data_IF_643581604014
#
_entry.id   IF_643581604014
#
_cell.length_a   1.000
_cell.length_b   1.000
_cell.length_c   1.000
_cell.angle_alpha   90.00
_cell.angle_beta   90.00
_cell.angle_gamma   90.00
#
_symmetry.space_group_name_H-M   'P 1'
#
loop_
_entity.id
_entity.type
_entity.pdbx_description
1 polymer ?
#
# COMPACT_ATOMS: atom_id res chain seq x y z
N UNK A 1 83.56 11.86 16.98
CA UNK A 1 84.07 10.69 16.39
C UNK A 1 83.13 9.57 16.07
N UNK A 2 82.56 9.60 14.80
CA UNK A 2 81.71 8.42 14.05
C UNK A 2 80.89 7.26 15.39
N UNK A 3 79.79 6.71 14.80
CA UNK A 3 79.38 6.60 13.59
C UNK A 3 77.39 6.51 13.65
N UNK A 4 76.80 6.80 12.44
CA UNK A 4 75.47 5.85 11.82
C UNK A 4 75.55 4.48 12.45
N UNK A 5 74.34 3.97 12.93
CA UNK A 5 73.83 2.73 12.37
C UNK A 5 71.70 2.87 11.73
N UNK A 6 71.85 3.15 10.92
CA UNK A 6 70.39 3.31 10.14
C UNK A 6 69.80 2.02 10.38
N UNK A 7 68.46 1.87 11.33
CA UNK A 7 67.86 0.55 11.03
C UNK A 7 66.38 1.20 10.10
N UNK A 8 66.37 1.04 8.78
CA UNK A 8 65.08 1.32 7.86
C UNK A 8 64.29 0.08 8.39
N UNK A 9 63.20 0.42 8.90
CA UNK A 9 62.09 -0.80 8.91
C UNK A 9 60.67 0.02 7.92
N UNK A 10 61.11 -0.71 6.84
CA UNK A 10 60.27 -0.96 5.76
C UNK A 10 59.01 -2.00 6.09
N UNK A 11 58.03 -1.29 6.96
CA UNK A 11 56.85 -1.94 6.67
C UNK A 11 55.75 -1.60 5.24
N UNK A 12 55.29 -2.86 4.23
CA UNK A 12 54.79 -2.07 3.23
C UNK A 12 53.22 -1.68 3.43
N UNK A 13 52.74 -0.70 2.38
CA UNK A 13 51.89 0.07 2.11
C UNK A 13 50.90 -1.41 1.49
N UNK A 14 50.14 -1.75 1.87
CA UNK A 14 49.49 -2.44 0.97
C UNK A 14 48.07 -1.96 0.59
N UNK A 15 48.37 -1.56 -0.91
CA UNK A 15 47.64 -1.32 -1.67
C UNK A 15 46.94 -2.58 -2.57
N UNK A 16 45.18 -2.46 -2.14
CA UNK A 16 44.84 -3.07 -3.29
C UNK A 16 43.24 -3.01 -2.82
N UNK A 17 42.00 -2.91 -4.07
CA UNK A 17 42.00 -2.51 -4.94
C UNK A 17 40.29 -1.77 -5.28
N UNK A 18 41.02 -0.67 -6.17
CA UNK A 18 39.67 -0.17 -7.08
C UNK A 18 38.64 -0.89 -7.39
N UNK A 19 37.56 -0.78 -7.34
CA UNK A 19 36.08 -1.35 -8.30
C UNK A 19 35.38 -2.14 -7.45
N UNK A 20 34.25 -1.52 -6.74
CA UNK A 20 32.89 -2.10 -6.67
C UNK A 20 32.53 -2.05 -7.78
N UNK A 21 32.30 -2.97 -8.86
CA UNK A 21 31.51 -2.63 -9.87
C UNK A 21 30.05 -2.35 -9.19
N UNK A 22 29.51 -1.55 -9.64
CA UNK A 22 28.39 -0.88 -10.00
C UNK A 22 27.35 -1.78 -11.18
N UNK A 23 26.59 -2.49 -10.40
CA UNK A 23 26.14 -3.60 -11.77
C UNK A 23 25.06 -2.55 -12.28
N UNK A 24 24.99 -2.39 -13.61
CA UNK A 24 24.39 -1.04 -14.53
C UNK A 24 22.98 -1.27 -14.43
N UNK A 25 22.84 -0.17 -13.50
CA UNK A 25 21.34 -0.09 -12.95
C UNK A 25 20.94 0.18 -14.00
N UNK A 26 19.60 -1.30 -14.09
CA UNK A 26 18.55 -0.90 -15.44
C UNK A 26 17.56 0.47 -15.12
N UNK A 27 18.40 1.43 -16.27
CA UNK A 27 17.57 2.65 -16.17
C UNK A 27 15.80 2.51 -16.09
N UNK A 28 15.39 3.37 -14.79
CA UNK A 28 14.26 2.87 -14.48
C UNK A 28 13.10 4.29 -15.16
N UNK A 29 12.29 3.41 -16.12
CA UNK A 29 11.62 4.47 -16.98
C UNK A 29 10.94 6.07 -16.46
N UNK A 30 11.44 7.07 -17.19
CA UNK A 30 11.09 8.16 -16.22
C UNK A 30 9.53 8.46 -16.12
N UNK A 31 9.08 8.98 -14.92
CA UNK A 31 7.94 9.18 -14.71
C UNK A 31 7.18 10.33 -15.30
N UNK A 32 5.81 9.96 -15.92
CA UNK A 32 5.41 10.85 -17.07
C UNK A 32 3.87 11.10 -16.69
N UNK A 33 3.47 12.33 -16.63
CA UNK A 33 1.91 12.38 -16.58
C UNK A 33 1.67 13.60 -17.09
N UNK A 34 0.09 13.91 -17.38
CA UNK A 34 -0.20 15.05 -17.36
C UNK A 34 -1.74 15.66 -16.74
N UNK A 35 -2.01 16.53 -16.89
CA UNK A 35 -3.71 16.48 -15.87
C UNK A 35 -3.62 18.09 -15.26
N UNK A 36 -5.10 18.08 -14.91
CA UNK A 36 -5.67 19.71 -14.29
C UNK A 36 -6.14 19.54 -13.34
N UNK A 37 -5.93 20.55 -12.74
CA UNK A 37 -7.01 20.61 -11.02
C UNK A 37 -7.60 21.64 -11.09
N UNK A 38 -8.59 21.84 -11.22
CA UNK A 38 -9.63 23.32 -11.03
C UNK A 38 -10.23 23.72 -9.48
N UNK A 39 -9.96 24.52 -9.19
CA UNK A 39 -10.43 25.08 -7.61
C UNK A 39 -11.23 26.18 -7.54
N UNK A 40 -12.49 26.41 -7.61
CA UNK A 40 -13.44 27.73 -7.41
C UNK A 40 -13.75 28.06 -9.16
N UNK A 41 -13.16 27.45 -10.54
CA UNK A 41 -13.08 27.90 -11.72
C UNK A 41 -11.83 27.93 -12.26
N UNK A 42 -10.85 27.83 -11.48
CA UNK A 42 -9.27 28.66 -11.69
C UNK A 42 -8.63 27.18 -12.28
N UNK A 43 -8.17 26.89 -13.32
CA UNK A 43 -7.62 25.67 -13.64
C UNK A 43 -5.87 25.90 -13.42
N UNK A 44 -5.54 24.82 -12.64
CA UNK A 44 -4.01 24.62 -13.05
C UNK A 44 -4.15 23.25 -13.41
N UNK A 45 -2.42 23.45 -14.43
CA UNK A 45 -1.89 22.81 -15.14
C UNK A 45 -1.21 21.88 -14.84
N UNK A 46 -1.18 20.20 -14.69
CA UNK A 46 0.08 19.40 -13.68
C UNK A 46 0.21 18.35 -14.70
N UNK A 47 2.01 19.14 -14.81
CA UNK A 47 2.61 18.47 -15.88
C UNK A 47 3.97 17.51 -15.27
N UNK A 48 4.20 17.37 -14.31
CA UNK A 48 5.27 16.91 -13.02
C UNK A 48 4.34 15.72 -12.44
N UNK A 49 5.45 14.65 -12.27
CA UNK A 49 5.01 13.20 -11.69
C UNK A 49 6.19 13.16 -10.94
N UNK A 50 6.00 12.65 -9.69
CA UNK A 50 6.66 12.05 -8.98
C UNK A 50 6.07 10.91 -8.16
N UNK A 51 6.84 9.96 -7.99
CA UNK A 51 6.64 8.81 -7.07
C UNK A 51 7.45 8.72 -5.78
N UNK A 52 6.70 8.80 -4.54
CA UNK A 52 7.09 8.83 -3.43
C UNK A 52 6.59 7.32 -2.84
N UNK A 53 6.91 6.93 -1.69
CA UNK A 53 6.05 5.87 -0.57
C UNK A 53 5.88 6.79 0.71
N UNK A 54 5.21 6.02 1.29
CA UNK A 54 4.54 6.13 2.61
C UNK A 54 4.64 5.19 3.12
N UNK A 55 4.84 4.96 4.63
CA UNK A 55 4.23 4.12 5.54
C UNK A 55 2.86 3.58 5.73
N UNK A 56 2.47 2.73 5.41
CA UNK A 56 0.94 2.14 5.74
C UNK A 56 0.62 2.71 6.89
N UNK A 57 -0.12 3.19 7.77
CA UNK A 57 -1.02 3.38 8.91
C UNK A 57 -1.66 2.56 9.83
N UNK A 58 -2.21 1.11 9.06
CA UNK A 58 -2.79 0.08 9.27
C UNK A 58 -1.77 -1.25 9.52
N UNK A 59 -0.79 -1.40 8.93
CA UNK A 59 0.06 -2.26 8.58
C UNK A 59 1.28 -2.27 8.32
N UNK A 60 2.35 -2.38 9.03
CA UNK A 60 3.57 -1.95 8.77
C UNK A 60 5.02 -2.40 7.69
N UNK A 61 4.27 -3.86 7.20
CA UNK A 61 4.53 -4.87 6.54
C UNK A 61 4.36 -3.98 5.05
N UNK A 62 2.91 -3.10 5.11
CA UNK A 62 2.60 -2.47 3.78
C UNK A 62 3.64 -1.42 3.29
N UNK A 63 3.81 -0.50 2.27
CA UNK A 63 4.30 0.58 1.74
C UNK A 63 3.08 1.05 0.57
N UNK A 64 2.77 2.02 1.41
CA UNK A 64 1.97 2.96 0.21
C UNK A 64 2.69 3.51 -0.75
N UNK A 65 2.06 3.33 -2.11
CA UNK A 65 2.75 4.12 -3.37
C UNK A 65 2.02 5.37 -3.69
N UNK A 66 2.29 6.68 -3.45
CA UNK A 66 1.92 8.02 -3.68
C UNK A 66 2.67 8.37 -4.89
N UNK A 67 1.51 8.69 -5.60
CA UNK A 67 1.78 9.63 -6.77
C UNK A 67 1.30 11.05 -6.80
N UNK A 68 2.48 11.87 -7.07
CA UNK A 68 2.26 13.55 -6.34
C UNK A 68 2.59 13.60 -8.08
N UNK A 69 1.47 14.85 -8.17
CA UNK A 69 1.18 15.04 -9.50
C UNK A 69 1.19 16.77 -9.35
N UNK A 70 2.05 17.63 -10.11
CA UNK A 70 2.11 19.26 -9.60
C UNK A 70 2.68 19.77 -11.05
N UNK A 71 1.81 20.91 -10.69
CA UNK A 71 2.39 22.19 -11.83
C UNK A 71 3.91 23.05 -12.10
N UNK A 72 4.89 22.67 -10.86
CA UNK A 72 6.02 22.68 -10.84
C UNK A 72 6.78 21.46 -10.50
N UNK A 73 8.12 21.11 -10.96
CA UNK A 73 9.11 20.20 -10.61
C UNK A 73 9.21 20.18 -9.23
N UNK A 74 9.55 18.71 -9.14
CA UNK A 74 9.96 18.75 -7.63
C UNK A 74 10.74 17.32 -7.31
N UNK A 75 11.71 17.70 -6.69
CA UNK A 75 12.88 16.19 -6.25
C UNK A 75 11.80 15.53 -5.81
N UNK A 76 13.01 13.86 -4.81
CA UNK A 76 11.96 12.88 -4.82
C UNK A 76 11.78 13.57 -3.52
N UNK A 77 13.19 14.10 -2.77
CA UNK A 77 12.81 14.70 -1.23
C UNK A 77 12.21 15.26 -0.79
N UNK A 78 12.06 16.51 -1.92
CA UNK A 78 10.48 17.39 -1.88
C UNK A 78 9.62 16.75 -1.56
N UNK A 79 9.47 15.68 -2.77
CA UNK A 79 7.76 15.07 -2.97
C UNK A 79 7.66 14.09 -1.72
N UNK A 80 8.22 13.70 -0.97
CA UNK A 80 8.42 12.99 0.85
C UNK A 80 8.14 14.12 1.58
N UNK A 81 7.96 15.45 1.65
CA UNK A 81 8.27 16.04 2.60
C UNK A 81 6.54 16.92 2.63
N UNK A 82 5.60 16.67 3.21
CA UNK A 82 4.54 17.29 3.22
C UNK A 82 4.28 18.76 3.62
N UNK A 83 5.09 18.83 4.56
CA UNK A 83 5.54 20.19 5.27
C UNK A 83 6.39 21.15 4.28
N UNK A 84 7.06 20.74 3.42
CA UNK A 84 7.38 21.65 2.09
C UNK A 84 6.63 21.62 1.39
N UNK A 85 5.69 20.76 0.65
CA UNK A 85 5.25 20.81 -0.48
C UNK A 85 3.82 21.99 0.18
N UNK A 86 3.17 21.57 1.29
CA UNK A 86 1.97 22.33 2.41
C UNK A 86 2.93 24.03 2.03
N UNK A 87 3.89 24.34 2.80
CA UNK A 87 4.87 25.70 2.56
C UNK A 87 4.96 26.44 0.99
N UNK A 88 5.57 25.52 0.47
CA UNK A 88 5.29 26.11 -1.43
C UNK A 88 3.95 26.46 -1.88
N UNK A 89 2.99 25.52 -1.72
CA UNK A 89 1.82 25.39 -2.14
C UNK A 89 0.94 26.74 -1.49
N UNK A 90 1.12 27.11 0.08
CA UNK A 90 0.83 28.46 0.65
C UNK A 90 1.09 29.92 0.40
N UNK A 91 2.38 30.10 -0.61
CA UNK A 91 2.61 30.59 -1.10
C UNK A 91 2.29 31.06 -2.66
N UNK A 92 1.30 30.19 -3.20
CA UNK A 92 1.34 30.47 -4.54
C UNK A 92 2.57 29.25 -5.57
N UNK A 93 3.72 28.67 -4.99
CA UNK A 93 4.65 28.60 -5.57
C UNK A 93 4.42 27.38 -6.02
N UNK A 94 3.34 26.62 -5.74
CA UNK A 94 3.09 25.38 -6.19
C UNK A 94 1.77 24.67 -5.80
N UNK A 95 1.46 24.00 -6.94
CA UNK A 95 0.01 23.42 -6.92
C UNK A 95 0.22 21.59 -7.07
N UNK A 96 0.02 21.33 -5.69
CA UNK A 96 -0.43 19.49 -5.91
C UNK A 96 -1.60 18.39 -5.57
N UNK A 97 -1.62 17.54 -6.37
CA UNK A 97 -2.55 16.33 -6.42
C UNK A 97 -1.55 15.37 -5.86
N UNK A 98 -1.88 14.27 -4.45
CA UNK A 98 -1.16 13.56 -4.14
C UNK A 98 -2.10 12.36 -4.33
N UNK A 99 -2.06 11.04 -4.88
CA UNK A 99 -2.79 10.18 -4.91
C UNK A 99 -2.22 9.15 -3.86
N UNK A 100 -2.37 8.86 -2.91
CA UNK A 100 -1.96 7.46 -2.41
C UNK A 100 -2.83 6.27 -2.76
N UNK A 101 -2.17 5.22 -2.98
CA UNK A 101 -2.59 3.85 -3.32
C UNK A 101 -2.32 3.10 -2.44
N UNK A 102 -3.05 2.06 -2.06
CA UNK A 102 -2.94 1.47 -0.75
C UNK A 102 -1.22 0.08 -1.38
N UNK A 103 -0.35 0.20 -0.20
CA UNK A 103 0.23 -1.19 -0.29
C UNK A 103 0.59 -2.27 -0.98
N UNK A 104 -0.76 -2.64 -0.56
CA UNK A 104 -1.31 -4.25 -0.03
C UNK A 104 -0.79 -5.44 -1.79
N UNK A 105 -0.43 -6.49 -1.83
CA UNK A 105 -0.51 -7.06 -2.94
C UNK A 105 -1.54 -6.89 -3.20
N UNK A 106 -1.59 -6.91 -4.60
CA UNK A 106 -3.15 -7.11 -5.78
C UNK A 106 -4.24 -5.89 -5.25
N UNK A 107 -3.80 -4.87 -4.56
CA UNK A 107 -5.03 -3.30 -4.35
C UNK A 107 -3.67 -2.12 -4.67
N UNK A 108 -3.93 -1.91 -6.02
CA UNK A 108 -4.36 -0.27 -6.57
C UNK A 108 -4.97 0.48 -5.93
N UNK A 109 -5.56 0.51 -4.63
CA UNK A 109 -6.72 0.81 -4.52
C UNK A 109 -6.30 2.53 -3.65
N UNK A 110 -6.97 3.70 -4.51
CA UNK A 110 -6.88 4.66 -3.63
C UNK A 110 -7.75 4.50 -2.31
N UNK A 111 -6.37 5.41 -1.64
CA UNK A 111 -6.30 5.05 0.13
C UNK A 111 -7.13 6.99 -0.11
N UNK A 112 -6.11 8.20 -0.54
CA UNK A 112 -7.15 9.02 -0.05
C UNK A 112 -6.24 9.67 -1.06
N UNK A 113 -7.27 11.06 -1.19
CA UNK A 113 -6.11 12.40 -2.70
C UNK A 113 -6.06 13.68 -1.75
N UNK A 114 -4.89 14.30 -1.31
CA UNK A 114 -4.60 15.22 -1.06
C UNK A 114 -4.06 16.17 -1.55
N UNK A 115 -4.34 17.43 -2.06
CA UNK A 115 -4.27 18.91 -2.39
C UNK A 115 -3.63 19.70 -1.57
N UNK A 116 -3.00 20.35 -2.32
CA UNK A 116 -2.15 21.64 -1.77
C UNK A 116 -2.56 22.98 -3.00
N UNK A 117 -2.93 23.85 -2.26
CA UNK A 117 -3.05 25.45 -3.31
C UNK A 117 -3.12 26.39 -2.48
N UNK A 118 -2.73 27.33 -3.31
CA UNK A 118 -2.82 28.84 -2.35
C UNK A 118 -3.47 29.23 -1.35
N UNK A 119 -5.20 29.07 -2.10
CA UNK A 119 -6.74 28.95 -1.42
C UNK A 119 -7.03 28.02 -0.32
N UNK A 120 -5.92 27.26 0.30
CA UNK A 120 -6.20 25.99 1.08
C UNK A 120 -5.74 26.66 2.44
N UNK A 121 -6.19 26.65 3.89
CA UNK A 121 -5.46 27.05 5.00
C UNK A 121 -4.82 25.82 5.12
N UNK A 122 -4.85 24.16 4.71
CA UNK A 122 -4.27 23.09 5.52
C UNK A 122 -4.76 22.36 3.88
N UNK A 123 -3.64 20.97 3.84
CA UNK A 123 -4.19 20.36 2.92
C UNK A 123 -5.30 19.83 3.11
N UNK A 124 -5.89 20.13 1.77
CA UNK A 124 -7.46 19.31 1.36
C UNK A 124 -7.44 17.81 1.40
N UNK A 125 -7.96 17.16 2.39
CA UNK A 125 -7.94 15.49 2.26
C UNK A 125 -9.38 15.19 1.35
N UNK A 126 -9.28 14.84 0.24
CA UNK A 126 -10.76 14.32 -0.14
C UNK A 126 -10.84 12.82 0.07
N UNK A 127 -12.11 12.38 -0.17
CA UNK A 127 -12.26 11.28 0.14
C UNK A 127 -12.23 10.20 -0.87
N UNK A 128 -11.26 8.75 -1.40
CA UNK A 128 -11.24 8.47 -2.49
C UNK A 128 -12.57 7.95 -3.32
N UNK A 129 -14.01 7.90 -2.26
CA UNK A 129 -14.75 7.24 -3.10
C UNK A 129 -15.64 8.53 -4.16
N UNK A 130 -15.07 9.93 -3.90
CA UNK A 130 -15.07 10.60 -4.75
C UNK A 130 -14.73 10.55 -6.62
N UNK A 131 -13.54 9.58 -6.34
CA UNK A 131 -12.41 9.67 -8.15
C UNK A 131 -13.00 8.34 -8.60
N UNK A 132 -13.07 8.40 -9.84
CA UNK A 132 -12.61 7.30 -10.68
C UNK A 132 -11.45 7.25 -11.04
N UNK A 133 -11.14 5.67 -10.51
CA UNK A 133 -9.77 6.12 -10.72
C UNK A 133 -9.25 4.33 -11.86
N UNK A 134 -8.16 4.35 -12.23
CA UNK A 134 -7.34 3.20 -12.49
C UNK A 134 -6.13 3.63 -12.47
N UNK A 135 -5.23 1.98 -11.70
CA UNK A 135 -4.28 1.51 -10.86
C UNK A 135 -3.91 0.80 -11.95
N UNK A 136 -2.63 0.13 -12.71
CA UNK A 136 -2.27 -1.23 -12.93
C UNK A 136 -0.64 -0.81 -13.52
N UNK A 137 0.33 -1.53 -12.78
CA UNK A 137 1.39 -1.30 -13.60
C UNK A 137 2.08 -0.29 -13.26
N UNK A 138 2.13 0.79 -12.72
CA UNK A 138 2.41 1.61 -12.55
C UNK A 138 1.95 2.51 -13.31
N UNK A 139 0.81 2.55 -14.31
CA UNK A 139 -0.14 3.35 -14.87
C UNK A 139 -1.49 3.62 -14.49
N UNK A 140 -1.97 4.71 -14.73
CA UNK A 140 -3.45 5.16 -14.09
C UNK A 140 -3.72 6.20 -14.86
N UNK A 141 -5.32 6.84 -14.14
CA UNK A 141 -6.08 7.56 -14.85
C UNK A 141 -6.65 8.06 -13.07
N UNK A 142 -7.12 9.28 -13.18
CA UNK A 142 -8.24 9.76 -11.67
C UNK A 142 -8.48 10.77 -12.32
N UNK A 143 -10.61 11.01 -11.97
CA UNK A 143 -11.16 11.92 -12.47
C UNK A 143 -11.80 12.32 -11.08
N UNK A 144 -11.80 13.28 -11.44
CA UNK A 144 -13.33 14.19 -10.08
C UNK A 144 -13.86 14.80 -10.72
N UNK A 145 -15.24 14.01 -10.95
CA UNK A 145 -16.07 15.24 -11.52
C UNK A 145 -16.44 16.18 -10.06
N UNK A 146 -17.38 17.62 -11.09
CA UNK A 146 -17.08 18.60 -9.89
C UNK A 146 -17.88 18.31 -8.87
N UNK A 147 -17.34 18.90 -7.66
CA UNK A 147 -17.78 18.80 -6.45
C UNK A 147 -17.60 19.92 -5.45
N UNK A 148 -18.33 19.87 -4.29
CA UNK A 148 -18.49 20.86 -3.59
C UNK A 148 -17.85 20.22 -1.93
N UNK A 149 -16.80 21.01 -1.64
CA UNK A 149 -16.00 20.59 -0.31
C UNK A 149 -15.83 21.30 0.63
N UNK A 150 -15.93 22.00 1.68
CA UNK A 150 -15.49 22.88 2.59
C UNK A 150 -15.84 24.51 1.84
N UNK A 151 -16.64 24.78 1.41
CA UNK A 151 -17.06 25.81 0.70
C UNK A 151 -15.92 26.44 -0.73
N UNK A 152 -15.72 25.19 -1.06
CA UNK A 152 -14.94 25.42 -2.32
C UNK A 152 -14.99 24.17 -3.55
N UNK A 153 -15.02 24.67 -4.83
CA UNK A 153 -15.43 23.73 -6.01
C UNK A 153 -14.32 23.17 -6.52
N UNK A 154 -14.48 21.39 -6.35
CA UNK A 154 -13.15 20.58 -6.91
C UNK A 154 -13.54 20.29 -8.14
N UNK A 155 -12.90 20.18 -9.28
CA UNK A 155 -12.73 19.31 -10.01
C UNK A 155 -11.42 19.06 -10.60
N UNK A 156 -10.57 17.46 -10.92
CA UNK A 156 -9.79 17.11 -11.25
C UNK A 156 -9.23 16.19 -12.56
N UNK A 157 -8.83 16.10 -13.33
CA UNK A 157 -8.49 14.73 -14.69
C UNK A 157 -6.79 14.67 -14.47
N UNK A 158 -6.69 13.48 -14.11
CA UNK A 158 -4.94 13.18 -14.88
C UNK A 158 -5.35 11.74 -15.11
N UNK A 159 -3.23 12.02 -15.94
CA UNK A 159 -3.39 10.67 -16.18
C UNK A 159 -1.49 10.53 -15.94
N UNK A 160 -1.13 9.19 -15.48
CA UNK A 160 0.60 9.06 -15.10
C UNK A 160 1.00 7.78 -15.33
N UNK A 161 2.12 7.70 -15.33
CA UNK A 161 2.92 6.47 -15.55
C UNK A 161 4.27 6.59 -14.49
N UNK A 162 4.21 5.94 -13.54
CA UNK A 162 5.31 5.92 -12.40
C UNK A 162 5.95 4.62 -12.60
N UNK A 163 7.30 4.40 -12.18
CA UNK A 163 7.70 3.24 -12.55
C UNK A 163 7.88 2.38 -11.57
N UNK A 164 7.16 1.57 -11.46
CA UNK A 164 7.51 0.48 -10.58
C UNK A 164 7.85 -0.55 -10.38
N UNK A 165 8.48 -1.28 -9.60
CA UNK A 165 10.07 -2.15 -9.51
C UNK A 165 9.20 -3.58 -10.37
N UNK A 166 9.24 -3.83 -11.34
CA UNK A 166 8.95 -5.32 -12.02
C UNK A 166 8.74 -5.99 -11.27
N UNK A 167 7.78 -6.75 -10.18
CA UNK A 167 7.36 -7.73 -9.72
C UNK A 167 8.15 -8.69 -10.76
N UNK A 168 9.18 -9.16 -10.41
CA UNK A 168 9.96 -10.44 -11.01
C UNK A 168 9.42 -11.24 -9.95
N UNK A 169 9.17 -12.59 -10.68
CA UNK A 169 8.43 -13.62 -10.11
C UNK A 169 8.68 -14.30 -9.02
N UNK A 170 10.38 -13.69 -8.93
CA UNK A 170 11.34 -14.67 -8.13
C UNK A 170 11.36 -13.35 -6.65
N UNK A 171 10.97 -12.17 -6.91
CA UNK A 171 11.23 -11.32 -5.49
C UNK A 171 9.24 -11.50 -4.56
N UNK A 172 8.23 -11.94 -5.42
CA UNK A 172 7.12 -12.37 -4.86
C UNK A 172 7.07 -13.65 -4.56
N UNK A 173 8.28 -14.40 -5.00
CA UNK A 173 8.54 -15.92 -4.41
C UNK A 173 9.46 -15.89 -3.48
N UNK A 174 10.28 -15.01 -3.11
CA UNK A 174 11.58 -14.76 -2.04
C UNK A 174 10.61 -14.26 -0.46
N UNK A 175 8.85 -13.08 -0.97
CA UNK A 175 8.44 -12.22 0.16
C UNK A 175 7.61 -13.53 0.65
N UNK A 176 7.09 -14.66 -0.61
CA UNK A 176 6.28 -15.45 -0.38
C UNK A 176 7.72 -16.95 0.14
N UNK A 177 8.09 -16.50 1.55
CA UNK A 177 8.79 -17.59 2.12
C UNK A 177 8.23 -18.80 2.26
N UNK A 178 8.99 -19.93 1.55
CA UNK A 178 8.36 -21.03 1.61
C UNK A 178 8.60 -21.97 3.01
N UNK A 179 7.26 -21.50 3.75
CA UNK A 179 7.10 -21.74 5.31
C UNK A 179 6.47 -23.04 4.57
N UNK A 180 7.19 -24.70 4.68
CA UNK A 180 6.52 -25.18 4.98
C UNK A 180 5.20 -25.90 5.59
N UNK A 181 4.13 -25.68 4.48
CA UNK A 181 2.94 -25.59 5.62
C UNK A 181 3.04 -27.04 6.07
N UNK A 182 2.45 -26.66 7.98
CA UNK A 182 2.52 -28.09 8.77
C UNK A 182 1.32 -29.14 7.84
N UNK A 183 1.44 -30.31 8.64
CA UNK A 183 0.82 -31.18 8.63
C UNK A 183 -0.83 -30.80 8.50
N UNK A 184 -2.09 -31.64 7.92
CA UNK A 184 -2.93 -31.63 8.15
C UNK A 184 -3.36 -32.02 9.76
N UNK A 185 -4.19 -30.99 10.49
CA UNK A 185 -4.31 -31.08 11.84
C UNK A 185 -4.91 -32.24 12.27
N UNK A 186 -4.35 -32.51 13.52
CA UNK A 186 -4.86 -34.04 14.16
C UNK A 186 -4.97 -33.30 15.48
N UNK A 187 -4.34 -32.35 16.45
CA UNK A 187 -4.87 -31.82 17.48
C UNK A 187 -4.98 -30.51 17.53
N UNK A 188 -5.79 -29.69 18.92
CA UNK A 188 -6.18 -28.78 18.80
C UNK A 188 -4.94 -27.56 18.65
N UNK A 189 -3.88 -28.12 19.33
CA UNK A 189 -2.66 -27.17 18.89
C UNK A 189 -2.22 -26.86 17.94
N UNK A 190 -2.40 -27.85 16.49
CA UNK A 190 -2.27 -28.03 15.08
C UNK A 190 -3.19 -27.22 14.51
N UNK A 191 -4.69 -27.28 14.99
CA UNK A 191 -5.61 -26.28 14.76
C UNK A 191 -5.28 -24.64 15.08
N UNK A 192 -4.97 -24.12 15.62
CA UNK A 192 -4.52 -23.14 16.47
C UNK A 192 -3.56 -22.43 15.72
N UNK A 193 -2.46 -23.73 15.60
CA UNK A 193 -0.86 -23.27 14.69
C UNK A 193 -1.30 -22.71 13.25
N UNK A 194 -2.61 -24.19 12.54
CA UNK A 194 -2.80 -23.38 11.50
C UNK A 194 -4.05 -22.34 11.35
N UNK A 195 -4.66 -21.77 11.99
CA UNK A 195 -5.23 -20.54 12.58
C UNK A 195 -4.66 -19.27 12.60
N UNK A 196 -3.57 -19.57 13.01
CA UNK A 196 -2.30 -18.48 13.02
C UNK A 196 -1.42 -18.21 12.26
N UNK A 197 -1.21 -19.43 11.56
CA UNK A 197 -0.78 -19.41 9.94
C UNK A 197 -1.87 -18.85 8.47
N UNK A 198 -2.96 -18.65 8.95
CA UNK A 198 -4.27 -18.69 7.95
C UNK A 198 -4.35 -16.53 8.25
N UNK A 199 -4.38 -16.53 9.42
CA UNK A 199 -4.46 -14.97 9.57
C UNK A 199 -3.57 -14.18 9.14
N UNK A 200 -2.44 -14.73 9.57
CA UNK A 200 -0.78 -14.20 8.95
C UNK A 200 -1.50 -14.17 7.28
N UNK A 201 -1.83 -15.09 6.15
CA UNK A 201 -1.38 -15.16 5.34
C UNK A 201 -2.70 -13.98 4.54
N UNK A 202 -4.16 -14.07 5.56
CA UNK A 202 -5.11 -12.99 5.42
C UNK A 202 -4.75 -11.84 5.37
N UNK A 203 -3.85 -11.47 6.56
CA UNK A 203 -3.27 -9.90 6.76
C UNK A 203 -2.05 -9.75 5.60
N UNK A 204 -1.33 -10.70 5.00
CA UNK A 204 -0.65 -9.92 4.17
C UNK A 204 -1.19 -10.27 2.65
N UNK A 205 -2.38 -10.36 2.73
CA UNK A 205 -3.21 -10.59 0.87
C UNK A 205 -2.83 -11.94 0.07
N UNK A 206 -2.22 -12.60 0.89
CA UNK A 206 -2.18 -13.97 0.12
C UNK A 206 -3.36 -14.81 0.08
N UNK A 207 -3.56 -14.92 -1.04
CA UNK A 207 -5.05 -15.32 -0.94
C UNK A 207 -5.09 -16.94 -1.33
N UNK A 208 -3.71 -17.01 -2.03
CA UNK A 208 -3.22 -18.52 -2.61
C UNK A 208 -2.63 -19.29 -1.47
N UNK A 209 -2.06 -18.55 -0.22
CA UNK A 209 -1.49 -19.06 0.80
C UNK A 209 -2.61 -18.92 1.86
N UNK A 210 -3.60 -18.71 2.00
CA UNK A 210 -4.77 -18.69 2.84
C UNK A 210 -5.19 -19.82 2.25
N UNK A 211 -5.70 -20.19 0.97
CA UNK A 211 -6.74 -21.27 0.73
C UNK A 211 -5.82 -22.70 1.00
N UNK A 212 -4.51 -22.51 0.75
CA UNK A 212 -4.06 -23.73 0.77
C UNK A 212 -4.02 -24.30 1.93
N UNK A 213 -3.64 -23.36 3.08
CA UNK A 213 -3.90 -23.43 4.30
C UNK A 213 -5.43 -23.92 5.19
N UNK A 214 -6.47 -23.36 4.87
CA UNK A 214 -7.96 -23.71 5.00
C UNK A 214 -7.70 -25.66 5.48
N UNK A 215 -7.66 -26.34 4.13
CA UNK A 215 -7.58 -27.81 4.62
C UNK A 215 -6.88 -28.43 5.54
N UNK A 216 -6.23 -27.66 6.43
CA UNK A 216 -5.39 -28.16 7.19
C UNK A 216 -5.99 -28.21 8.64
N UNK A 217 -7.11 -28.01 8.52
CA UNK A 217 -8.37 -28.09 9.57
C UNK A 217 -8.25 -26.52 10.57
N UNK A 218 -8.43 -25.82 10.36
CA UNK A 218 -8.26 -24.29 11.18
C UNK A 218 -9.24 -24.51 12.04
N UNK A 219 -9.45 -23.49 13.17
CA UNK A 219 -10.81 -22.43 13.50
C UNK A 219 -11.09 -21.05 12.66
N UNK A 220 -12.55 -21.94 11.95
CA UNK A 220 -13.08 -20.38 11.61
C UNK A 220 -13.22 -19.83 12.66
N UNK A 221 -12.89 -19.54 13.79
CA UNK A 221 -13.65 -18.38 14.67
C UNK A 221 -12.31 -17.99 15.24
N UNK A 222 -11.45 -18.19 15.01
CA UNK A 222 -9.88 -17.80 15.22
C UNK A 222 -9.75 -16.18 15.37
N UNK A 223 -9.15 -15.74 16.38
CA UNK A 223 -8.89 -14.08 16.45
C UNK A 223 -7.25 -14.19 16.68
N UNK A 224 -7.03 -13.04 15.59
CA UNK A 224 -5.76 -12.75 15.69
C UNK A 224 -5.89 -12.05 17.08
N UNK A 225 -4.15 -12.69 18.06
CA UNK A 225 -4.23 -12.22 19.16
C UNK A 225 -3.50 -10.82 19.34
N UNK A 226 -3.23 -10.22 18.77
CA UNK A 226 -2.69 -8.65 18.58
C UNK A 226 -3.71 -7.84 18.73
N UNK A 227 -5.39 -8.03 17.93
CA UNK A 227 -6.84 -7.28 18.00
C UNK A 227 -7.51 -7.65 18.16
N UNK A 228 -7.58 -8.69 18.58
CA UNK A 228 -8.89 -9.31 18.75
C UNK A 228 -9.92 -9.90 17.76
N UNK A 229 -9.90 -9.32 16.22
CA UNK A 229 -10.38 -9.53 15.72
C UNK A 229 -10.39 -10.98 14.82
N UNK A 230 -11.59 -11.28 14.41
CA UNK A 230 -11.70 -12.59 14.15
C UNK A 230 -11.38 -12.75 12.77
N UNK A 231 -10.85 -14.24 12.64
CA UNK A 231 -10.03 -14.50 10.92
C UNK A 231 -11.22 -13.91 9.92
N UNK A 232 -12.54 -13.76 9.31
CA UNK A 232 -13.48 -13.77 9.06
C UNK A 232 -13.46 -12.06 9.06
N UNK A 233 -13.91 -11.81 9.56
CA UNK A 233 -13.26 -10.16 9.94
C UNK A 233 -12.47 -9.74 8.85
N UNK A 234 -10.98 -10.36 9.01
CA UNK A 234 -9.72 -10.00 8.65
C UNK A 234 -9.80 -10.23 6.88
N UNK A 235 -10.82 -11.59 6.79
CA UNK A 235 -10.84 -11.77 5.39
C UNK A 235 -11.91 -10.62 4.70
N UNK A 236 -12.63 -10.32 5.39
CA UNK A 236 -13.09 -9.01 4.97
C UNK A 236 -12.45 -7.69 4.67
N UNK A 237 -12.19 -7.77 5.65
CA UNK A 237 -11.37 -6.15 5.43
C UNK A 237 -10.02 -6.06 4.63
N UNK A 238 -9.17 -7.52 4.60
CA UNK A 238 -8.44 -7.53 3.38
C UNK A 238 -9.37 -8.02 2.06
N UNK A 239 -10.43 -8.24 2.10
CA UNK A 239 -11.03 -8.52 1.21
C UNK A 239 -10.89 -9.56 -0.05
N UNK A 240 -10.72 -10.81 0.30
CA UNK A 240 -10.75 -12.16 -0.01
C UNK A 240 -11.44 -13.04 -0.22
N UNK A 241 -12.80 -12.99 -1.10
CA UNK A 241 -13.89 -13.44 -1.32
C UNK A 241 -14.06 -14.64 -1.25
N UNK A 242 -13.05 -15.43 -2.09
CA UNK A 242 -12.76 -16.99 -2.01
C UNK A 242 -12.54 -17.62 -0.16
N UNK A 243 -11.56 -16.24 0.28
CA UNK A 243 -11.11 -16.90 1.77
C UNK A 243 -12.11 -16.91 2.94
N UNK A 244 -13.13 -15.91 2.75
CA UNK A 244 -14.97 -15.72 3.07
C UNK A 244 -15.38 -16.74 2.65
N UNK A 245 -15.54 -16.92 1.55
CA UNK A 245 -16.26 -18.18 1.13
C UNK A 245 -16.22 -19.50 1.43
N UNK A 246 -14.86 -20.03 1.91
CA UNK A 246 -14.51 -21.07 2.27
C UNK A 246 -14.56 -21.40 4.02
N UNK A 247 -14.53 -19.87 4.47
CA UNK A 247 -15.03 -19.45 5.88
C UNK A 247 -16.33 -20.04 6.24
N UNK A 248 -17.25 -19.34 5.22
CA UNK A 248 -18.71 -19.36 5.68
C UNK A 248 -18.95 -21.37 5.52
N UNK A 249 -17.97 -21.68 4.28
CA UNK A 249 -18.62 -23.21 4.41
C UNK A 249 -18.05 -24.14 5.50
N UNK A 250 -17.08 -23.28 6.26
CA UNK A 250 -16.57 -24.01 7.64
C UNK A 250 -17.67 -23.15 8.72
N UNK A 251 -18.49 -22.60 8.61
CA UNK A 251 -19.39 -22.26 9.43
C UNK A 251 -19.11 -21.03 10.67
N UNK A 252 -17.83 -20.59 9.99
CA UNK A 252 -17.78 -19.60 10.99
C UNK A 252 -18.71 -18.29 11.63
N UNK A 253 -18.55 -17.73 12.53
CA UNK A 253 -19.57 -17.32 13.09
C UNK A 253 -19.42 -15.66 12.48
N UNK A 254 -20.59 -15.03 11.86
CA UNK A 254 -20.95 -14.26 11.10
C UNK A 254 -21.15 -12.79 12.11
N UNK A 255 -21.73 -13.40 13.41
CA UNK A 255 -22.36 -12.15 14.32
C UNK A 255 -21.32 -11.55 14.80
N UNK A 256 -19.85 -11.60 14.70
CA UNK A 256 -19.13 -11.02 15.09
C UNK A 256 -18.90 -9.09 14.71
N UNK A 257 -18.93 -8.19 15.36
CA UNK A 257 -19.11 -6.96 15.35
C UNK A 257 -17.71 -6.30 15.81
N UNK A 258 -16.62 -5.88 14.94
CA UNK A 258 -15.19 -5.31 15.18
C UNK A 258 -15.08 -4.38 16.03
N UNK A 259 -16.64 -3.44 15.33
CA UNK A 259 -16.53 -1.26 16.23
C UNK A 259 -18.30 -1.79 16.31
N UNK A 260 -18.13 -1.55 17.49
CA UNK A 260 -20.01 -1.34 17.90
C UNK A 260 -21.01 -0.85 16.75
N UNK A 261 -22.30 -1.75 16.66
CA UNK A 261 -23.00 -1.44 15.85
C UNK A 261 -22.34 -2.05 13.82
N UNK A 262 -21.05 -2.05 13.75
CA UNK A 262 -20.30 -2.54 12.28
C UNK A 262 -20.39 -4.09 12.32
N UNK A 263 -21.57 -4.44 11.63
CA UNK A 263 -21.90 -5.68 11.44
C UNK A 263 -21.08 -6.52 10.31
N UNK A 264 -20.63 -7.53 10.33
CA UNK A 264 -19.67 -8.12 9.31
C UNK A 264 -20.80 -7.64 7.58
N UNK A 265 -21.61 -7.72 7.82
CA UNK A 265 -21.83 -7.02 6.09
C UNK A 265 -22.02 -6.24 5.78
N UNK A 266 -22.21 -4.60 7.14
CA UNK A 266 -21.52 -3.48 6.77
C UNK A 266 -20.40 -3.21 6.69
N UNK A 267 -19.58 -3.87 7.32
CA UNK A 267 -18.15 -3.89 7.34
C UNK A 267 -17.67 -4.59 5.80
N UNK A 268 -18.15 -5.36 5.15
CA UNK A 268 -18.15 -6.12 3.48
C UNK A 268 -18.87 -5.21 2.78
N UNK A 269 -19.66 -4.61 2.80
CA UNK A 269 -20.19 -3.44 1.96
C UNK A 269 -19.46 -2.29 1.24
N UNK A 270 -18.56 -2.02 2.50
CA UNK A 270 -17.46 -0.72 2.34
C UNK A 270 -16.26 -1.11 2.19
N UNK A 271 -15.37 -2.49 2.61
CA UNK A 271 -14.45 -2.65 2.51
C UNK A 271 -14.61 -3.93 1.11
N UNK A 272 -15.24 -4.82 1.18
CA UNK A 272 -15.18 -5.79 -0.05
C UNK A 272 -17.29 -6.36 -0.38
N UNK A 273 -17.17 -5.61 -1.51
CA UNK A 273 -18.81 -5.59 -1.86
C UNK A 273 -18.70 -7.37 -2.71
N UNK A 274 -17.98 -7.83 -3.10
CA UNK A 274 -17.79 -9.20 -3.52
C UNK A 274 -18.09 -10.33 -2.89
N UNK A 275 -17.39 -9.92 -1.32
CA UNK A 275 -17.69 -10.97 -0.23
C UNK A 275 -19.50 -10.69 0.12
N UNK A 276 -20.06 -9.79 0.05
CA UNK A 276 -21.79 -9.88 0.45
C UNK A 276 -22.67 -11.02 -0.03
N UNK A 277 -22.24 -11.34 -1.13
CA UNK A 277 -22.51 -12.89 -1.43
C UNK A 277 -22.76 -13.67 -0.64
N UNK A 278 -21.45 -14.45 -0.51
CA UNK A 278 -21.57 -15.41 0.29
C UNK A 278 -21.43 -15.27 1.87
N UNK A 279 -21.52 -14.18 2.51
CA UNK A 279 -21.45 -13.65 3.87
C UNK A 279 -23.54 -13.82 4.12
N UNK A 280 -24.19 -13.19 3.32
CA UNK A 280 -25.72 -13.73 2.85
C UNK A 280 -26.26 -15.22 2.52
N UNK A 281 -25.37 -15.78 2.21
CA UNK A 281 -25.83 -17.17 1.86
C UNK A 281 -25.22 -18.11 3.32
N UNK A 282 -24.48 -17.56 3.96
CA UNK A 282 -23.48 -18.15 5.23
C UNK A 282 -24.62 -17.68 6.64
N UNK A 283 -25.68 -16.86 5.73
CA UNK A 283 -26.72 -16.13 6.99
C UNK A 283 -26.35 -14.62 7.58
N UNK A 284 -25.43 -14.02 7.35
CA UNK A 284 -24.79 -12.90 7.95
C UNK A 284 -26.22 -11.83 8.09
N UNK A 285 -26.20 -10.96 8.81
CA UNK A 285 -27.43 -10.31 9.21
C UNK A 285 -27.03 -8.93 9.26
#
# INVERSE_FOLDING_TARGET
MFLLVALVVSLAASQQPDSAQQQPGTAQPPSKGSGSLTIDGATTTLSHVVKTTRKNPFNDFFTDVVVLLSDQPLSDKEAADDAALFARASRGDLVTVALRFDGRPRRGQLFNVALNHKGLTETALLPDVWFKYTFKTGAGTVTLERREFSGRIYSADAEFVVPMPVETTAAAAAAAGTRELPAPSKTDADRKRASDLLIEAVQEGDELRALSIIPLGIDPNARDSRMNITLINWAVLMCQPPVVAALVELKADLSHERLPGMTLLAEARAACPDAVGFLRAGGAQ
#
